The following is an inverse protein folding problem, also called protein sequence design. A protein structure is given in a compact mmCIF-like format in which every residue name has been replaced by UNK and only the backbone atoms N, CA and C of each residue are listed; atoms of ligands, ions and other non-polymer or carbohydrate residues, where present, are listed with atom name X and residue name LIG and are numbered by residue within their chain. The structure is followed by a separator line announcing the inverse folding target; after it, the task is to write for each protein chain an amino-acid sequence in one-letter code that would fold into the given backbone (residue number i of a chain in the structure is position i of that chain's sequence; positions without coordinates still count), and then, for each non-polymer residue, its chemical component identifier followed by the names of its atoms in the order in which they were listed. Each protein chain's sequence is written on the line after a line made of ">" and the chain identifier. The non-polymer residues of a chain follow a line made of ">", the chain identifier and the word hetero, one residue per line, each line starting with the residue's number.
data_IF_657113024377
#
_entry.id   IF_657113024377
#
_cell.length_a   1.000
_cell.length_b   1.000
_cell.length_c   1.000
_cell.angle_alpha   90.00
_cell.angle_beta   90.00
_cell.angle_gamma   90.00
#
_symmetry.space_group_name_H-M   'P 1'
#
loop_
_entity.id
_entity.type
_entity.pdbx_description
1 polymer ?
#
# COMPACT_ATOMS: atom_id res chain seq x y z
N UNK A 1 -14.90 4.25 -10.52
CA UNK A 1 -14.65 6.22 -10.90
C UNK A 1 -13.03 5.83 -10.16
N UNK A 2 -12.12 6.43 -10.49
CA UNK A 2 -11.00 6.09 -10.42
C UNK A 2 -10.18 7.12 -9.07
N UNK A 3 -9.63 6.01 -8.32
CA UNK A 3 -8.87 6.35 -6.94
C UNK A 3 -7.24 6.51 -6.97
N UNK A 4 -6.95 7.07 -6.15
CA UNK A 4 -5.51 6.74 -5.66
C UNK A 4 -5.20 6.97 -4.50
N UNK A 5 -4.56 5.90 -4.13
CA UNK A 5 -4.34 5.89 -2.65
C UNK A 5 -2.49 6.02 -2.33
N UNK A 6 -2.06 6.46 -1.21
CA UNK A 6 -0.85 5.88 -0.83
C UNK A 6 -0.75 5.72 0.73
N UNK A 7 0.36 4.93 0.68
CA UNK A 7 0.33 4.27 2.02
C UNK A 7 1.64 4.68 2.18
N UNK A 8 2.55 4.23 3.50
CA UNK A 8 3.72 4.12 3.99
C UNK A 8 3.57 3.25 5.06
N UNK A 9 4.42 2.55 5.72
CA UNK A 9 4.24 1.67 6.20
C UNK A 9 6.10 1.54 7.42
N UNK A 10 5.43 1.31 8.70
CA UNK A 10 6.59 1.60 9.65
C UNK A 10 7.07 0.53 10.56
N UNK A 11 8.01 0.30 11.27
CA UNK A 11 9.25 0.98 10.67
C UNK A 11 10.06 0.65 9.42
N UNK A 12 10.58 1.59 8.92
CA UNK A 12 11.28 1.55 7.73
C UNK A 12 12.74 2.21 7.70
N UNK A 13 13.14 1.07 7.80
CA UNK A 13 15.19 1.63 8.14
C UNK A 13 15.63 1.68 6.91
N UNK A 14 16.53 2.90 6.53
CA UNK A 14 16.48 3.40 5.69
C UNK A 14 18.02 2.63 4.40
N UNK A 15 18.29 1.99 5.60
CA UNK A 15 19.50 1.04 5.07
C UNK A 15 19.58 -0.45 5.25
N UNK A 16 18.73 -1.18 3.76
CA UNK A 16 18.55 -2.52 3.70
C UNK A 16 17.75 -3.14 2.94
N UNK A 17 17.09 -3.73 2.85
CA UNK A 17 15.71 -4.33 1.82
C UNK A 17 14.70 -3.82 2.82
N UNK A 18 13.55 -3.20 1.66
CA UNK A 18 12.88 -3.22 2.04
C UNK A 18 11.53 -3.73 3.27
N UNK A 19 11.16 -4.08 4.36
CA UNK A 19 10.59 -4.76 5.22
C UNK A 19 9.83 -5.70 4.65
N UNK A 20 8.95 -6.68 5.03
CA UNK A 20 7.71 -7.31 4.93
C UNK A 20 6.42 -7.29 4.95
N UNK A 21 6.39 -6.01 5.91
CA UNK A 21 5.73 -5.27 6.10
C UNK A 21 5.15 -4.16 4.86
N UNK A 22 6.17 -3.78 4.16
CA UNK A 22 6.16 -3.08 2.81
C UNK A 22 5.77 -4.05 1.54
N UNK A 23 6.70 -4.91 1.68
CA UNK A 23 6.59 -5.64 0.43
C UNK A 23 5.32 -6.70 0.21
N UNK A 24 5.10 -7.12 1.17
CA UNK A 24 3.67 -8.13 1.17
C UNK A 24 2.22 -7.12 0.89
N UNK A 25 2.51 -5.73 1.83
CA UNK A 25 1.32 -5.02 1.33
C UNK A 25 1.25 -4.42 0.55
N UNK A 26 2.54 -4.12 -0.32
CA UNK A 26 2.16 -3.90 -2.16
C UNK A 26 2.09 -5.20 -2.64
N UNK A 27 2.38 -6.53 -2.50
CA UNK A 27 1.87 -7.55 -3.16
C UNK A 27 0.84 -7.72 -3.30
N UNK A 28 -0.27 -7.24 -1.53
CA UNK A 28 -1.86 -7.87 -2.11
C UNK A 28 -2.49 -6.27 -2.83
N UNK A 29 -1.51 -5.23 -3.14
CA UNK A 29 -2.33 -4.46 -3.92
C UNK A 29 -1.92 -5.01 -5.99
N UNK A 30 -1.02 -5.55 -5.65
CA UNK A 30 -0.53 -6.38 -7.02
C UNK A 30 -1.47 -7.21 -7.31
N UNK A 31 -1.53 -8.14 -6.68
CA UNK A 31 -2.50 -9.34 -6.61
C UNK A 31 -3.89 -8.56 -7.33
N UNK A 32 -4.31 -7.52 -6.61
CA UNK A 32 -5.34 -7.22 -6.68
C UNK A 32 -6.18 -6.71 -8.23
N UNK A 33 -5.00 -6.54 -8.90
CA UNK A 33 -4.75 -6.01 -10.33
C UNK A 33 -4.51 -4.55 -10.21
N UNK A 34 -3.98 -4.05 -8.88
CA UNK A 34 -3.81 -2.01 -9.16
C UNK A 34 -2.53 -1.56 -9.90
N UNK A 35 -2.74 -0.56 -10.17
CA UNK A 35 -1.09 -0.42 -11.16
C UNK A 35 -0.98 0.46 -9.71
N UNK A 36 0.51 -0.19 -9.19
CA UNK A 36 1.48 -0.05 -7.86
C UNK A 36 2.38 0.84 -8.73
N UNK A 37 3.13 1.70 -7.82
CA UNK A 37 4.55 2.00 -8.01
C UNK A 37 5.00 2.60 -6.02
N UNK A 38 6.32 1.44 -6.05
CA UNK A 38 6.87 1.60 -4.68
C UNK A 38 7.98 2.21 -4.33
N UNK A 39 8.16 3.37 -4.41
CA UNK A 39 9.04 4.39 -4.06
C UNK A 39 9.36 4.81 -2.35
N UNK A 40 10.57 5.70 -2.06
CA UNK A 40 11.00 5.68 -0.99
C UNK A 40 10.29 6.73 -0.74
N UNK A 41 9.03 7.15 -0.67
CA UNK A 41 8.13 8.10 0.30
C UNK A 41 6.69 7.11 0.55
N UNK A 42 6.66 5.88 -0.27
CA UNK A 42 5.51 5.27 0.19
C UNK A 42 5.14 4.50 -0.75
N UNK A 43 3.92 3.77 -0.97
CA UNK A 43 3.55 3.13 -1.90
C UNK A 43 2.40 4.11 -2.46
N UNK A 44 2.48 4.22 -3.87
CA UNK A 44 1.16 4.60 -4.65
C UNK A 44 0.73 3.42 -5.08
N UNK A 45 -1.29 3.12 -5.28
CA UNK A 45 -1.87 2.50 -5.78
C UNK A 45 -3.02 3.75 -6.63
N UNK A 46 -2.66 2.90 -7.72
CA UNK A 46 -4.16 3.31 -8.61
C UNK A 46 -5.22 2.48 -9.32
N UNK A 47 -6.69 2.90 -9.26
CA UNK A 47 -7.31 1.98 -10.02
C UNK A 47 -8.74 1.94 -9.63
N UNK A 48 -9.61 1.45 -10.22
CA UNK A 48 -10.94 1.90 -10.01
C UNK A 48 -11.51 1.62 -8.90
N UNK A 49 -12.30 2.39 -7.99
CA UNK A 49 -12.76 2.68 -6.39
C UNK A 49 -13.24 1.04 -6.46
N UNK A 50 -13.92 0.15 -7.08
CA UNK A 50 -14.59 -1.00 -6.89
C UNK A 50 -13.51 -1.90 -6.11
N UNK A 51 -11.87 -1.88 -6.69
CA UNK A 51 -11.26 -2.83 -6.80
C UNK A 51 -10.12 -2.34 -5.86
N UNK A 52 -10.39 -0.84 -5.56
CA UNK A 52 -9.05 -0.24 -4.63
C UNK A 52 -9.56 -0.06 -3.61
N UNK A 53 -10.53 0.10 -3.07
CA UNK A 53 -11.14 0.35 -1.50
C UNK A 53 -11.43 -1.25 -1.02
N UNK A 54 -11.59 -2.29 -1.73
CA UNK A 54 -11.53 -3.78 -0.82
C UNK A 54 -10.23 -4.19 -0.95
N UNK A 55 -9.61 -3.79 -1.92
CA UNK A 55 -7.76 -4.38 -1.08
C UNK A 55 -7.39 -3.29 -0.36
N UNK A 56 -7.61 -2.44 0.00
CA UNK A 56 -7.00 -1.59 0.87
C UNK A 56 -7.18 -2.24 2.54
N UNK A 57 -7.90 -2.72 2.45
CA UNK A 57 -8.23 -3.70 3.98
C UNK A 57 -7.38 -4.30 3.60
N UNK A 58 -7.10 -5.41 2.90
CA UNK A 58 -6.06 -6.43 2.63
C UNK A 58 -4.67 -5.26 3.05
N UNK A 59 -4.52 -4.82 2.70
CA UNK A 59 -2.89 -4.22 2.38
C UNK A 59 -2.65 -3.76 4.16
N UNK A 60 -3.39 -3.38 4.86
CA UNK A 60 -3.67 -2.79 5.79
C UNK A 60 -3.55 -3.99 7.01
N UNK A 61 -4.47 -4.87 7.02
CA UNK A 61 -4.27 -6.16 7.94
C UNK A 61 -2.61 -7.07 7.33
N UNK A 62 -2.40 -7.02 5.97
CA UNK A 62 -1.26 -8.14 6.19
C UNK A 62 0.23 -6.59 6.27
N UNK A 63 -0.03 -5.39 6.06
CA UNK A 63 1.00 -4.59 6.61
C UNK A 63 1.25 -4.55 8.00
N UNK A 64 0.05 -4.92 8.94
CA UNK A 64 0.40 -5.40 10.37
C UNK A 64 0.43 -6.60 11.13
N UNK A 65 0.32 -7.82 9.94
CA UNK A 65 0.56 -9.01 10.19
C UNK A 65 2.06 -9.33 9.66
N UNK A 66 2.86 -8.83 9.52
CA UNK A 66 4.27 -8.59 8.37
C UNK A 66 4.78 -7.92 9.57
N UNK A 67 4.54 -6.98 10.49
CA UNK A 67 5.22 -6.73 11.46
C UNK A 67 5.03 -4.77 11.35
N UNK A 68 4.61 -4.24 10.61
CA UNK A 68 4.54 -2.62 10.65
C UNK A 68 3.34 -2.60 12.34
N UNK A 69 4.04 -1.33 12.47
CA UNK A 69 3.82 -0.69 13.73
C UNK A 69 2.93 0.07 13.85
N UNK A 70 3.12 0.95 12.62
CA UNK A 70 1.75 2.41 11.97
C UNK A 70 2.12 2.27 10.66
N UNK A 71 0.95 2.35 10.04
CA UNK A 71 0.53 2.20 8.73
C UNK A 71 -0.42 4.12 8.44
N UNK A 72 0.40 5.02 7.02
CA UNK A 72 -0.53 6.50 7.00
C UNK A 72 -0.59 5.69 5.79
N UNK A 73 -2.05 6.33 5.81
CA UNK A 73 -2.50 6.28 4.11
C UNK A 73 -3.98 7.56 3.71
N UNK A 74 -3.44 7.87 2.73
CA UNK A 74 -4.36 8.88 2.01
C UNK A 74 -4.83 8.29 0.64
N UNK A 75 -6.32 8.33 0.61
CA UNK A 75 -6.71 8.11 -0.56
C UNK A 75 -7.49 9.50 -1.32
N UNK A 76 -7.96 9.34 -2.58
CA UNK A 76 -8.25 10.78 -3.15
C UNK A 76 -8.36 10.22 -4.55
N UNK A 77 -9.75 11.06 -4.83
CA UNK A 77 -10.11 10.94 -6.69
C UNK A 77 -9.02 11.12 -7.50
N UNK A 78 -8.69 10.08 -8.95
CA UNK A 78 -7.95 10.28 -10.02
C UNK A 78 -8.79 11.92 -10.27
N UNK A 79 -8.20 12.51 -10.22
CA UNK A 79 -9.27 14.13 -10.67
C UNK A 79 -8.84 13.98 -12.04
#
# INVERSE_FOLDING_TARGET
>A
MRLVAEFTTEPFEVEGQPPAHATEALRVAEEAGLECDFGPLGTLVRGEQELLLPALTGVLETAFAHGASRVTLQVRSDG
#
